data_IF_746778314944
#
_entry.id   IF_746778314944
#
_cell.length_a   1.000
_cell.length_b   1.000
_cell.length_c   1.000
_cell.angle_alpha   90.00
_cell.angle_beta   90.00
_cell.angle_gamma   90.00
#
_symmetry.space_group_name_H-M   'P 1'
#
loop_
_entity.id
_entity.type
_entity.pdbx_description
1 polymer ?
#
# COMPACT_ATOMS: atom_id res chain seq x y z
N UNK A 1 -18.46 54.17 -24.62
CA UNK A 1 -18.45 52.99 -24.85
C UNK A 1 -17.40 51.80 -24.86
N UNK A 2 -17.09 51.20 -24.84
CA UNK A 2 -15.93 49.96 -23.97
C UNK A 2 -17.11 48.91 -24.01
N UNK A 3 -16.22 47.73 -24.65
CA UNK A 3 -15.27 47.04 -23.73
C UNK A 3 -14.20 46.68 -24.48
N UNK A 4 -13.17 45.78 -24.00
CA UNK A 4 -13.11 44.32 -23.23
C UNK A 4 -11.83 44.12 -23.19
N UNK A 5 -11.05 44.16 -21.52
CA UNK A 5 -10.27 43.41 -21.26
C UNK A 5 -10.33 42.09 -20.41
N UNK A 6 -9.79 41.14 -21.11
CA UNK A 6 -10.11 39.65 -20.59
C UNK A 6 -9.21 38.65 -20.53
N UNK A 7 -8.13 38.95 -19.60
CA UNK A 7 -7.20 38.15 -19.14
C UNK A 7 -7.81 36.83 -18.14
N UNK A 8 -7.85 35.89 -18.84
CA UNK A 8 -8.17 34.45 -18.12
C UNK A 8 -7.48 33.49 -18.76
N UNK A 9 -5.93 33.54 -17.69
CA UNK A 9 -5.24 32.52 -17.22
C UNK A 9 -6.00 31.48 -16.63
N UNK A 10 -6.35 30.46 -17.45
CA UNK A 10 -6.97 29.29 -16.56
C UNK A 10 -5.50 28.53 -16.54
N UNK A 11 -5.77 28.80 -14.65
CA UNK A 11 -4.77 28.25 -13.76
C UNK A 11 -5.30 26.68 -13.86
N UNK A 12 -4.61 25.89 -14.52
CA UNK A 12 -4.94 24.41 -14.26
C UNK A 12 -4.88 24.15 -12.62
N UNK A 13 -6.02 23.95 -12.03
CA UNK A 13 -6.02 23.69 -10.77
C UNK A 13 -6.36 21.98 -10.55
N UNK A 14 -4.56 21.59 -9.70
CA UNK A 14 -5.33 20.05 -9.94
C UNK A 14 -6.25 19.59 -9.25
N UNK A 15 -7.22 19.10 -9.73
CA UNK A 15 -8.60 18.04 -9.22
C UNK A 15 -7.85 17.61 -7.86
N UNK A 16 -8.39 18.01 -7.14
CA UNK A 16 -7.89 17.59 -5.67
C UNK A 16 -9.00 16.56 -5.09
N UNK A 17 -9.43 15.73 -6.25
CA UNK A 17 -10.72 14.98 -6.06
C UNK A 17 -10.56 13.73 -6.80
N UNK A 18 -9.19 13.08 -6.01
CA UNK A 18 -9.30 11.84 -6.21
C UNK A 18 -8.88 11.10 -5.30
N UNK A 19 -9.83 10.49 -4.53
CA UNK A 19 -10.40 10.02 -2.79
C UNK A 19 -9.67 8.96 -2.55
N UNK A 20 -8.64 8.31 -3.20
CA UNK A 20 -8.45 7.09 -2.46
C UNK A 20 -7.70 7.52 -1.46
N UNK A 21 -7.75 7.46 -0.67
CA UNK A 21 -7.55 7.86 1.37
C UNK A 21 -6.22 6.90 1.03
N UNK A 22 -4.83 7.86 1.12
CA UNK A 22 -3.72 7.24 2.11
C UNK A 22 -4.04 5.93 3.26
N UNK A 23 -3.13 5.01 3.28
CA UNK A 23 -3.37 4.13 4.29
C UNK A 23 -2.07 4.36 4.83
N UNK A 24 -2.11 4.14 6.12
CA UNK A 24 -0.61 4.82 7.04
C UNK A 24 -1.00 3.47 8.42
N UNK A 25 -0.16 2.78 7.84
CA UNK A 25 0.22 1.54 9.27
C UNK A 25 1.33 2.37 10.17
N UNK A 26 1.23 2.49 11.72
CA UNK A 26 1.65 2.98 12.74
C UNK A 26 2.05 1.91 13.67
N UNK A 27 3.72 1.56 13.78
CA UNK A 27 4.04 0.93 14.81
C UNK A 27 3.85 0.75 15.95
N UNK A 28 2.88 0.58 16.87
CA UNK A 28 2.68 0.29 18.13
C UNK A 28 3.50 0.90 19.45
N UNK A 29 5.11 0.31 19.17
CA UNK A 29 5.63 0.23 20.12
C UNK A 29 6.64 1.53 19.13
N UNK A 30 6.75 1.69 18.56
CA UNK A 30 7.87 2.95 18.19
C UNK A 30 6.87 3.89 17.38
N UNK A 31 6.42 5.03 17.40
CA UNK A 31 5.37 5.92 16.90
C UNK A 31 6.15 6.72 15.55
N UNK A 32 7.47 6.55 15.66
CA UNK A 32 8.50 6.92 14.36
C UNK A 32 8.58 6.09 13.20
N UNK A 33 8.30 4.67 13.48
CA UNK A 33 8.52 3.99 12.48
C UNK A 33 6.67 4.04 11.58
N UNK A 34 6.96 3.89 10.68
CA UNK A 34 5.35 3.96 10.20
C UNK A 34 5.64 3.20 8.54
N UNK A 35 4.54 2.82 8.03
CA UNK A 35 4.40 2.94 6.54
C UNK A 35 3.20 3.07 5.99
N UNK A 36 3.51 4.18 4.74
CA UNK A 36 2.36 4.71 3.89
C UNK A 36 2.27 3.97 2.73
N UNK A 37 0.47 3.49 2.40
CA UNK A 37 0.46 3.21 0.85
C UNK A 37 -0.26 4.35 0.37
N UNK A 38 -0.19 4.97 -1.03
CA UNK A 38 -0.16 6.47 -1.63
C UNK A 38 -0.51 6.29 -2.88
N UNK A 39 -1.34 7.69 -3.17
CA UNK A 39 -1.53 7.65 -4.53
C UNK A 39 -2.08 6.42 -5.55
N UNK A 40 -2.76 5.75 -4.97
CA UNK A 40 -3.65 4.48 -5.57
C UNK A 40 -4.21 4.74 -6.86
N UNK A 41 -3.27 4.86 -8.09
CA UNK A 41 -4.08 4.71 -9.82
C UNK A 41 -3.75 3.80 -10.71
N UNK A 42 -5.05 3.38 -11.05
CA UNK A 42 -5.22 2.52 -12.34
C UNK A 42 -4.32 3.59 -13.76
N UNK A 43 -3.64 2.49 -14.17
CA UNK A 43 -3.08 2.74 -15.66
C UNK A 43 -3.45 2.37 -16.26
N UNK A 44 -4.10 3.80 -17.69
CA UNK A 44 -4.96 3.68 -18.31
C UNK A 44 -4.76 2.58 -19.78
N UNK A 45 -3.51 2.25 -20.15
CA UNK A 45 -2.77 1.47 -20.99
C UNK A 45 -2.14 0.62 -20.97
N UNK A 46 -2.08 0.01 -19.90
CA UNK A 46 -1.47 -1.27 -19.12
C UNK A 46 -2.48 -2.58 -18.88
N UNK A 47 -2.07 -3.41 -20.76
CA UNK A 47 -2.95 -4.34 -20.29
C UNK A 47 -2.41 -5.72 -19.32
N UNK A 48 -2.59 -5.69 -19.00
CA UNK A 48 -2.08 -6.37 -17.15
C UNK A 48 -3.39 -7.61 -17.99
N UNK A 49 -2.45 -9.09 -17.48
CA UNK A 49 -3.07 -10.13 -17.53
C UNK A 49 -3.73 -10.60 -16.16
N UNK A 50 -5.33 -9.82 -15.56
CA UNK A 50 -5.65 -10.14 -14.41
C UNK A 50 -6.05 -11.43 -14.03
N UNK A 51 -5.65 -12.12 -13.02
CA UNK A 51 -6.26 -13.98 -12.56
C UNK A 51 -7.86 -13.85 -12.88
N UNK A 52 -8.30 -12.75 -12.48
CA UNK A 52 -9.87 -12.15 -12.80
C UNK A 52 -10.37 -10.99 -12.98
N UNK A 53 -11.53 -11.45 -14.33
CA UNK A 53 -12.19 -10.34 -15.11
C UNK A 53 -12.36 -9.15 -14.56
N UNK A 54 -12.83 -9.55 -13.26
CA UNK A 54 -12.78 -8.05 -12.21
C UNK A 54 -11.89 -7.52 -11.84
N UNK A 55 -10.78 -7.94 -11.73
CA UNK A 55 -9.62 -7.46 -11.13
C UNK A 55 -8.95 -6.10 -12.01
N UNK A 56 -8.71 -5.15 -11.61
CA UNK A 56 -7.97 -4.28 -12.17
C UNK A 56 -6.44 -4.04 -11.66
N UNK A 57 -5.73 -3.85 -12.15
CA UNK A 57 -4.15 -3.38 -11.67
C UNK A 57 -4.06 -2.17 -11.37
N UNK A 58 -3.65 -2.10 -10.22
CA UNK A 58 -3.26 -0.69 -9.51
C UNK A 58 -1.80 -0.35 -9.64
N UNK A 59 -1.60 0.93 -9.59
CA UNK A 59 -0.10 1.53 -9.42
C UNK A 59 -0.10 2.13 -8.01
N UNK A 60 0.60 2.45 -7.06
CA UNK A 60 0.60 3.19 -5.92
C UNK A 60 2.02 3.04 -5.49
N UNK A 61 2.31 4.22 -4.79
CA UNK A 61 3.66 4.07 -3.93
C UNK A 61 3.51 3.56 -2.34
N UNK A 62 4.85 3.35 -2.34
CA UNK A 62 5.37 2.65 -0.50
C UNK A 62 6.09 3.57 0.04
N UNK A 63 5.93 4.00 1.02
CA UNK A 63 6.57 4.77 2.15
C UNK A 63 7.28 3.95 3.36
N UNK A 64 8.15 3.57 3.46
CA UNK A 64 8.78 3.10 4.97
C UNK A 64 9.19 4.31 5.67
N UNK A 65 9.30 4.96 6.61
CA UNK A 65 10.06 5.66 7.41
C UNK A 65 9.69 5.16 9.17
N UNK A 66 11.00 5.27 9.70
CA UNK A 66 11.77 4.97 10.70
C UNK A 66 12.46 6.20 11.22
N UNK A 67 13.48 5.70 12.73
CA UNK A 67 14.99 5.94 13.08
C UNK A 67 15.96 6.18 12.15
N UNK A 68 16.30 7.58 11.12
CA UNK A 68 17.15 7.10 10.33
C UNK A 68 16.62 6.72 9.02
N UNK A 69 15.39 6.20 8.87
CA UNK A 69 15.33 5.93 7.51
C UNK A 69 13.89 6.27 6.83
N UNK A 70 14.68 7.02 5.73
CA UNK A 70 13.38 7.31 4.82
C UNK A 70 13.53 6.36 3.75
N UNK A 71 12.75 5.33 3.18
CA UNK A 71 12.58 5.22 1.85
C UNK A 71 11.17 4.83 1.12
N UNK A 72 11.07 5.30 -0.06
CA UNK A 72 9.95 5.27 -0.81
C UNK A 72 10.19 4.55 -2.24
N UNK A 73 9.24 3.88 -2.42
CA UNK A 73 9.31 3.54 -4.24
C UNK A 73 7.83 3.80 -4.65
N UNK A 74 8.26 3.99 -5.77
CA UNK A 74 6.98 4.24 -6.58
C UNK A 74 6.33 3.43 -7.79
N UNK A 75 5.20 3.41 -8.34
CA UNK A 75 4.83 2.57 -9.28
C UNK A 75 4.66 1.11 -8.24
N UNK A 76 4.38 0.91 -7.33
CA UNK A 76 4.60 -0.62 -6.52
C UNK A 76 2.99 -1.30 -6.93
N UNK A 77 3.09 -2.29 -7.54
CA UNK A 77 2.44 -3.13 -8.52
C UNK A 77 1.28 -3.78 -7.78
N UNK A 78 0.02 -3.67 -7.61
CA UNK A 78 -0.71 -4.81 -7.21
C UNK A 78 -2.44 -4.57 -7.86
N UNK A 79 -2.95 -5.72 -7.61
CA UNK A 79 -4.45 -5.90 -7.94
C UNK A 79 -5.30 -5.78 -6.69
N UNK A 80 -6.39 -5.10 -8.03
CA UNK A 80 -7.74 -4.43 -7.14
C UNK A 80 -8.90 -5.99 -6.76
N UNK A 81 -9.27 -6.10 -6.06
CA UNK A 81 -10.41 -7.73 -6.55
C UNK A 81 -10.02 -8.82 -6.10
N UNK A 82 -8.99 -9.20 -5.98
CA UNK A 82 -8.08 -10.40 -5.95
C UNK A 82 -7.80 -10.53 -4.64
N UNK A 83 -8.37 -11.82 -3.94
CA UNK A 83 -8.33 -12.19 -2.64
C UNK A 83 -6.73 -12.80 -2.40
N UNK A 84 -5.88 -12.87 -2.66
CA UNK A 84 -4.56 -13.21 -3.18
C UNK A 84 -3.92 -11.73 -2.82
N UNK A 85 -4.20 -10.36 -2.72
CA UNK A 85 -3.63 -9.34 -2.60
C UNK A 85 -3.58 -9.07 -1.16
N UNK A 86 -2.59 -8.01 -0.74
CA UNK A 86 -1.75 -7.68 0.66
C UNK A 86 -3.62 -7.21 1.22
N UNK A 87 -4.24 -7.18 1.10
CA UNK A 87 -6.12 -6.94 2.11
C UNK A 87 -6.26 -8.50 2.02
N UNK A 88 -6.25 -9.23 1.20
CA UNK A 88 -6.30 -10.94 1.56
C UNK A 88 -5.58 -11.31 2.45
N UNK A 89 -4.11 -11.19 2.05
CA UNK A 89 -3.27 -11.83 3.19
C UNK A 89 -3.46 -11.28 4.70
N UNK A 90 -3.76 -9.83 4.68
CA UNK A 90 -4.35 -9.01 5.60
C UNK A 90 -5.51 -9.73 6.67
N UNK A 91 -6.23 -10.40 5.82
CA UNK A 91 -7.41 -10.77 5.94
C UNK A 91 -7.34 -11.62 7.07
N UNK A 92 -6.60 -12.77 6.12
CA UNK A 92 -6.64 -13.97 6.92
C UNK A 92 -5.41 -13.77 8.32
N UNK A 93 -4.34 -12.82 7.94
CA UNK A 93 -3.82 -12.95 9.06
C UNK A 93 -4.77 -12.62 10.18
N UNK A 94 -5.78 -11.86 10.33
CA UNK A 94 -6.31 -11.20 11.02
C UNK A 94 -7.53 -12.54 11.64
N UNK A 95 -7.90 -13.36 10.34
CA UNK A 95 -8.79 -14.28 11.00
C UNK A 95 -8.33 -15.29 11.97
N UNK A 96 -7.10 -15.73 11.44
CA UNK A 96 -5.90 -16.20 12.56
C UNK A 96 -5.43 -15.95 14.07
N UNK A 97 -6.50 -15.31 14.58
CA UNK A 97 -5.75 -14.37 15.75
C UNK A 97 -5.61 -14.82 17.00
N UNK A 98 -5.94 -15.89 16.71
CA UNK A 98 -5.75 -17.66 17.57
C UNK A 98 -4.20 -17.88 17.65
N UNK A 99 -3.74 -17.30 16.49
CA UNK A 99 -1.88 -17.30 16.26
C UNK A 99 -2.05 -18.22 15.75
N UNK A 100 -0.45 -18.40 14.86
CA UNK A 100 0.26 -19.71 14.48
C UNK A 100 1.56 -19.82 14.12
N UNK A 101 2.06 -20.62 13.96
CA UNK A 101 3.67 -21.31 13.83
C UNK A 101 4.49 -20.50 12.87
N UNK A 102 5.64 -19.70 13.54
CA UNK A 102 6.31 -19.16 11.98
C UNK A 102 6.24 -18.61 11.40
N UNK A 103 6.57 -17.68 9.89
CA UNK A 103 6.76 -16.82 8.92
C UNK A 103 5.68 -16.88 7.95
N UNK A 104 4.41 -15.53 7.85
CA UNK A 104 3.27 -16.14 6.74
C UNK A 104 4.21 -14.73 5.90
N UNK A 105 3.99 -15.09 4.43
CA UNK A 105 4.65 -14.33 3.62
C UNK A 105 4.16 -13.78 2.47
N UNK A 106 3.73 -12.63 2.21
CA UNK A 106 3.11 -11.95 1.20
C UNK A 106 3.83 -11.16 0.26
N UNK A 107 4.01 -11.19 -1.06
CA UNK A 107 4.38 -10.40 -1.87
C UNK A 107 4.27 -9.99 -3.19
N UNK A 108 3.87 -8.88 -3.97
CA UNK A 108 3.99 -8.45 -5.51
C UNK A 108 4.35 -9.55 -6.29
N UNK A 109 3.84 -9.18 -7.17
CA UNK A 109 4.49 -10.47 -8.20
C UNK A 109 5.61 -10.09 -8.38
N UNK A 110 6.12 -8.78 -8.85
CA UNK A 110 7.40 -8.12 -8.90
C UNK A 110 8.07 -8.16 -8.44
N UNK A 111 7.75 -8.73 -6.58
CA UNK A 111 8.37 -8.19 -5.86
C UNK A 111 8.97 -7.27 -5.01
N UNK A 112 8.84 -6.09 -5.67
CA UNK A 112 8.84 -4.62 -5.61
C UNK A 112 8.34 -4.74 -4.08
N UNK A 113 7.54 -5.37 -3.17
CA UNK A 113 7.07 -5.01 -2.40
C UNK A 113 6.64 -6.38 -1.36
N UNK A 114 7.28 -7.26 -0.43
CA UNK A 114 7.11 -7.93 0.64
C UNK A 114 6.58 -7.59 2.04
N UNK A 115 5.56 -8.38 2.37
CA UNK A 115 5.27 -8.53 3.29
C UNK A 115 5.58 -9.87 4.59
N UNK A 116 5.76 -9.62 5.15
CA UNK A 116 6.33 -11.18 5.88
C UNK A 116 5.64 -10.90 7.34
N UNK A 117 4.94 -11.84 8.45
CA UNK A 117 4.45 -11.99 9.04
C UNK A 117 4.53 -12.47 10.48
N UNK A 118 4.56 -12.37 11.63
CA UNK A 118 5.34 -13.31 12.62
C UNK A 118 4.44 -13.22 13.55
N UNK A 119 3.45 -14.30 14.48
CA UNK A 119 2.78 -13.96 15.01
C UNK A 119 3.39 -14.11 16.81
N UNK A 120 3.37 -13.37 17.73
CA UNK A 120 3.77 -12.70 18.83
C UNK A 120 3.02 -13.20 20.07
N UNK A 121 3.72 -13.86 21.15
CA UNK A 121 3.10 -14.34 22.40
C UNK A 121 2.70 -13.11 22.76
N UNK A 122 1.44 -12.61 23.29
CA UNK A 122 0.65 -11.55 23.75
C UNK A 122 -0.78 -11.13 22.50
N UNK A 123 -0.65 -12.03 21.45
CA UNK A 123 -2.21 -11.41 20.42
C UNK A 123 -1.13 -10.19 19.73
N UNK A 124 -0.02 -10.07 19.58
CA UNK A 124 0.82 -9.16 18.36
C UNK A 124 1.43 -9.76 16.86
N UNK A 125 1.00 -8.87 16.24
CA UNK A 125 1.83 -9.73 15.27
C UNK A 125 2.53 -8.92 14.86
N UNK A 126 4.09 -9.17 14.27
CA UNK A 126 5.13 -8.06 13.84
C UNK A 126 4.96 -8.31 11.97
N UNK A 127 4.40 -7.40 11.49
CA UNK A 127 4.74 -6.99 10.05
C UNK A 127 6.20 -6.52 9.73
N UNK A 128 7.13 -7.17 9.17
CA UNK A 128 7.89 -7.01 8.32
C UNK A 128 7.76 -6.47 7.05
N UNK A 129 7.77 -4.89 6.38
CA UNK A 129 7.88 -4.54 5.00
C UNK A 129 9.00 -4.49 4.69
N UNK A 130 9.41 -4.96 3.16
CA UNK A 130 10.58 -4.92 2.58
C UNK A 130 10.34 -4.14 1.14
N UNK A 131 10.71 -3.17 0.85
CA UNK A 131 10.91 -2.46 -0.55
C UNK A 131 12.11 -2.86 -1.15
N UNK A 132 12.01 -3.51 -2.17
CA UNK A 132 13.32 -3.35 -3.04
C UNK A 132 13.25 -3.62 -4.73
N UNK A 133 13.29 -1.95 -4.73
CA UNK A 133 12.92 -2.08 -6.83
C UNK A 133 13.61 -2.74 -7.40
N UNK A 134 12.48 -3.75 -8.57
CA UNK A 134 13.09 -4.92 -9.08
C UNK A 134 13.23 -4.64 -10.67
N UNK A 135 12.14 -2.96 -10.99
CA UNK A 135 12.53 -2.56 -12.17
C UNK A 135 13.49 -1.42 -12.51
N UNK A 136 14.40 -1.21 -11.15
CA UNK A 136 15.53 0.13 -11.59
C UNK A 136 16.34 -0.54 -12.26
N UNK A 137 16.46 0.25 -13.30
CA UNK A 137 17.65 -0.03 -14.29
C UNK A 137 19.10 0.54 -13.46
N UNK A 138 18.92 1.60 -12.56
CA UNK A 138 19.91 2.40 -11.97
C UNK A 138 19.46 2.23 -10.30
N UNK A 139 20.71 1.62 -9.66
CA UNK A 139 20.58 1.54 -8.25
C UNK A 139 19.65 0.32 -7.38
N UNK A 140 19.93 -0.32 -7.48
CA UNK A 140 18.84 -1.41 -6.47
C UNK A 140 19.39 -1.76 -4.90
N UNK A 141 18.21 -1.11 -4.58
CA UNK A 141 18.28 -1.14 -2.69
C UNK A 141 17.20 -1.93 -2.49
N UNK A 142 17.69 -2.01 -1.12
CA UNK A 142 16.66 -2.99 0.03
C UNK A 142 16.13 -2.02 0.88
N UNK A 143 15.33 -1.63 1.35
CA UNK A 143 15.11 -1.15 2.79
C UNK A 143 14.03 -1.75 3.76
N UNK A 144 14.04 -2.39 4.84
CA UNK A 144 13.07 -3.09 5.78
C UNK A 144 12.59 -2.18 6.90
N UNK A 145 11.28 -2.31 7.58
CA UNK A 145 10.96 -1.66 8.16
C UNK A 145 9.96 -2.54 9.10
N UNK A 146 9.53 -2.86 10.41
CA UNK A 146 8.89 -3.74 11.29
C UNK A 146 7.87 -3.18 12.03
N UNK A 147 6.53 -2.75 11.71
CA UNK A 147 5.51 -2.72 12.42
C UNK A 147 4.89 -3.81 13.66
N UNK A 148 4.76 -3.40 15.04
CA UNK A 148 3.88 -4.16 15.53
C UNK A 148 2.66 -3.43 15.11
N UNK A 149 1.39 -4.97 15.25
CA UNK A 149 0.41 -4.62 15.22
C UNK A 149 -0.45 -5.45 16.50
N UNK A 150 -1.66 -5.10 17.05
CA UNK A 150 -2.56 -6.33 17.62
C UNK A 150 -3.45 -7.16 16.42
N UNK A 151 -3.38 -8.38 17.06
CA UNK A 151 -3.88 -9.21 16.26
C UNK A 151 -5.85 -9.11 16.28
N UNK A 152 -6.32 -9.25 15.46
CA UNK A 152 -7.55 -9.31 15.05
C UNK A 152 -8.09 -7.75 14.90
N UNK A 153 -9.12 -7.44 15.51
CA UNK A 153 -9.40 -6.23 15.70
C UNK A 153 -8.27 -5.14 14.44
N UNK A 154 -7.47 -4.70 15.25
CA UNK A 154 -6.63 -3.71 14.14
C UNK A 154 -5.75 -4.37 13.00
N UNK A 155 -5.97 -5.54 12.72
CA UNK A 155 -5.82 -5.79 11.12
C UNK A 155 -6.44 -6.21 10.49
N UNK A 156 -7.70 -6.58 11.26
CA UNK A 156 -8.97 -6.40 10.53
C UNK A 156 -9.54 -5.02 9.88
N UNK A 157 -9.55 -3.85 10.37
CA UNK A 157 -9.59 -2.65 10.12
C UNK A 157 -8.49 -2.35 8.99
N UNK A 158 -7.05 -2.80 9.04
CA UNK A 158 -6.14 -2.53 8.28
C UNK A 158 -6.62 -3.31 7.22
N UNK A 159 -6.25 -4.37 6.67
CA UNK A 159 -7.10 -5.38 5.56
C UNK A 159 -8.45 -4.43 5.38
N UNK A 160 -9.62 -4.05 5.43
CA UNK A 160 -10.37 -2.99 5.20
C UNK A 160 -10.07 -1.76 4.71
N UNK A 161 -9.29 -1.07 5.01
CA UNK A 161 -8.43 -0.01 4.47
C UNK A 161 -7.40 0.11 3.48
N UNK A 162 -6.62 -1.21 3.59
CA UNK A 162 -6.17 -1.20 2.24
C UNK A 162 -7.09 -1.95 1.18
N UNK A 163 -8.25 -2.49 1.37
CA UNK A 163 -8.70 -3.17 0.46
C UNK A 163 -9.68 -2.09 -0.37
N UNK A 164 -9.81 -0.76 0.69
CA UNK A 164 -10.44 0.23 -0.04
C UNK A 164 -9.50 1.41 -0.37
N UNK A 165 -8.50 1.24 -0.42
CA UNK A 165 -7.38 2.28 -1.15
C UNK A 165 -6.96 1.51 -2.23
N UNK A 166 -7.10 0.01 -2.34
CA UNK A 166 -7.06 -0.28 -3.93
C UNK A 166 -8.15 -0.86 -4.76
N UNK A 167 -9.26 -0.74 -4.13
CA UNK A 167 -10.67 -0.44 -4.86
C UNK A 167 -10.70 1.10 -5.22
N UNK A 168 -10.14 2.02 -4.38
CA UNK A 168 -10.22 3.38 -4.78
C UNK A 168 -9.73 4.05 -5.81
N UNK A 169 -8.83 3.12 -6.48
CA UNK A 169 -7.55 3.56 -7.66
C UNK A 169 -8.45 3.68 -8.78
N UNK A 170 -10.07 4.32 -8.42
CA UNK A 170 -10.63 4.46 -9.47
C UNK A 170 -10.85 6.43 -9.05
N UNK A 171 -10.27 6.66 -10.35
CA UNK A 171 -9.93 8.17 -11.15
C UNK A 171 -9.89 8.16 -12.47
#
# INVERSE_FOLDING_TARGET
MHPHFDAANEANEPDESSAARDVVVRCADDPDTRICLRDAFSPDDEVAVAHSPASRLVNYTVELCGPGLAARLERVVGWSGEATEIDGFLTDLARDFGGWDGERTWRTDDRDLTVRAVFRSGGRVELTWELRPWRAADGRWTASATTVLAAGERLSVLAADVRHFLAGAEG
#
